data_IF_226793877699
#
_entry.id   IF_226793877699
#
_cell.length_a   1.000
_cell.length_b   1.000
_cell.length_c   1.000
_cell.angle_alpha   90.00
_cell.angle_beta   90.00
_cell.angle_gamma   90.00
#
_symmetry.space_group_name_H-M   'P 1'
#
loop_
_entity.id
_entity.type
_entity.pdbx_description
1 polymer ?
#
# COMPACT_ATOMS: atom_id res chain seq x y z
N UNK A 1 -16.95 5.38 -18.89
CA UNK A 1 -15.72 7.27 -19.39
C UNK A 1 -15.07 6.41 -20.19
N UNK A 2 -14.18 7.78 -20.89
CA UNK A 2 -13.42 7.35 -21.83
C UNK A 2 -12.14 6.93 -21.43
N UNK A 3 -11.49 6.01 -22.16
CA UNK A 3 -10.10 5.02 -21.79
C UNK A 3 -9.17 5.66 -21.13
N UNK A 4 -8.85 6.81 -22.40
CA UNK A 4 -7.85 7.62 -22.40
C UNK A 4 -7.64 8.64 -21.70
N UNK A 5 -9.06 9.34 -21.21
CA UNK A 5 -9.00 9.97 -19.70
C UNK A 5 -9.04 9.54 -18.79
N UNK A 6 -9.62 7.48 -18.43
CA UNK A 6 -9.25 6.77 -17.55
C UNK A 6 -8.02 6.85 -17.19
N UNK A 7 -7.11 6.24 -18.12
CA UNK A 7 -5.78 6.30 -18.31
C UNK A 7 -4.93 7.37 -18.06
N UNK A 8 -5.21 8.91 -18.17
CA UNK A 8 -4.74 9.79 -17.38
C UNK A 8 -4.58 10.65 -16.07
N UNK A 9 -6.01 10.18 -15.76
CA UNK A 9 -6.61 10.52 -14.38
C UNK A 9 -5.95 9.14 -13.14
N UNK A 10 -5.69 7.98 -13.67
CA UNK A 10 -4.71 6.58 -12.91
C UNK A 10 -3.08 7.26 -12.55
N UNK A 11 -3.01 7.92 -13.95
CA UNK A 11 -1.25 8.05 -14.10
C UNK A 11 -1.02 9.45 -13.37
N UNK A 12 -1.54 10.34 -13.11
CA UNK A 12 -1.65 11.05 -12.23
C UNK A 12 -2.12 11.20 -11.03
N UNK A 13 -2.64 10.03 -10.77
CA UNK A 13 -3.11 10.05 -9.38
C UNK A 13 -1.81 9.45 -7.96
N UNK A 14 -1.62 10.41 -6.92
CA UNK A 14 -0.67 10.09 -5.95
C UNK A 14 -0.15 9.03 -5.23
N UNK A 15 -1.33 8.31 -5.00
CA UNK A 15 -1.57 6.44 -4.67
C UNK A 15 -1.21 5.70 -6.02
N UNK A 16 -0.67 6.01 -7.49
CA UNK A 16 -0.72 5.09 -8.12
C UNK A 16 0.04 4.11 -7.69
N UNK A 17 1.23 4.17 -7.62
CA UNK A 17 1.95 3.09 -6.49
C UNK A 17 1.44 1.73 -5.42
N UNK A 18 0.62 2.52 -5.31
CA UNK A 18 -0.26 1.40 -4.13
C UNK A 18 -1.01 0.73 -4.82
N UNK A 19 -1.53 1.16 -5.98
CA UNK A 19 -2.49 1.00 -6.63
C UNK A 19 -1.96 -0.56 -7.77
N UNK A 20 -0.44 -0.36 -8.34
CA UNK A 20 0.49 -0.96 -9.10
C UNK A 20 0.78 -2.15 -7.93
N UNK A 21 0.69 -1.78 -6.28
CA UNK A 21 1.27 -2.96 -5.06
C UNK A 21 -0.15 -3.65 -5.57
N UNK A 22 -1.02 -3.22 -4.76
CA UNK A 22 -1.87 -3.83 -4.26
C UNK A 22 -2.88 -5.04 -5.50
N UNK A 23 -2.55 -4.60 -6.92
CA UNK A 23 -3.36 -5.25 -7.94
C UNK A 23 -1.86 -6.17 -8.60
N UNK A 24 -0.73 -6.32 -8.11
CA UNK A 24 0.53 -6.60 -8.49
C UNK A 24 0.48 -6.43 -9.88
N UNK A 25 0.46 -5.14 -10.87
CA UNK A 25 0.53 -4.67 -12.04
C UNK A 25 1.92 -3.53 -12.07
N UNK A 26 2.12 -3.48 -12.76
CA UNK A 26 3.56 -2.25 -12.86
C UNK A 26 2.58 -1.01 -14.01
N UNK A 27 3.03 -0.29 -13.97
CA UNK A 27 2.47 1.25 -14.87
C UNK A 27 2.36 1.12 -16.20
N UNK A 28 3.55 0.24 -16.59
CA UNK A 28 3.54 -0.23 -18.28
C UNK A 28 2.13 -1.11 -18.76
N UNK A 29 1.76 -2.04 -17.53
CA UNK A 29 0.40 -2.61 -18.16
C UNK A 29 -0.64 -2.04 -18.12
N UNK A 30 -0.61 -0.69 -17.23
CA UNK A 30 -1.60 0.08 -17.26
C UNK A 30 -1.83 0.99 -18.29
N UNK A 31 -0.46 1.08 -18.91
CA UNK A 31 -0.64 2.15 -20.55
C UNK A 31 -0.93 1.27 -21.44
N UNK A 32 -0.74 0.45 -21.64
CA UNK A 32 -0.93 -1.03 -22.29
C UNK A 32 -2.10 -1.54 -22.73
N UNK A 33 -2.92 -1.43 -21.15
CA UNK A 33 -4.28 -1.96 -21.04
C UNK A 33 -5.21 -1.05 -20.58
N UNK A 34 -5.51 0.17 -20.86
CA UNK A 34 -6.52 1.23 -20.77
C UNK A 34 -7.84 0.92 -19.95
N UNK A 35 -8.22 -0.54 -20.36
CA UNK A 35 -9.47 -1.20 -18.96
C UNK A 35 -8.95 -1.06 -18.01
N UNK A 36 -7.53 -1.41 -17.61
CA UNK A 36 -6.96 -1.75 -16.16
C UNK A 36 -7.25 -0.45 -15.54
N UNK A 37 -6.95 0.81 -16.47
CA UNK A 37 -6.93 2.03 -15.31
C UNK A 37 -9.03 2.78 -15.25
N UNK A 38 -9.71 1.95 -16.38
CA UNK A 38 -11.22 2.20 -16.09
C UNK A 38 -11.34 1.50 -14.53
N UNK A 39 -11.04 -0.09 -14.42
CA UNK A 39 -11.17 -1.07 -13.43
C UNK A 39 -10.60 -0.37 -11.81
N UNK A 40 -9.71 0.39 -12.15
CA UNK A 40 -8.98 0.97 -11.14
C UNK A 40 -9.87 2.29 -10.33
N UNK A 41 -10.45 2.82 -11.37
CA UNK A 41 -11.45 4.37 -11.36
C UNK A 41 -12.33 3.63 -10.56
N UNK A 42 -13.37 2.52 -11.07
CA UNK A 42 -14.37 2.24 -10.40
C UNK A 42 -14.16 1.73 -9.39
N UNK A 43 -13.00 1.23 -8.39
CA UNK A 43 -12.93 0.89 -7.18
C UNK A 43 -12.01 1.49 -6.59
N UNK A 44 -11.55 3.19 -6.83
CA UNK A 44 -10.82 3.98 -6.49
C UNK A 44 -10.95 4.42 -4.93
N UNK A 45 -12.24 4.54 -5.07
CA UNK A 45 -12.85 4.98 -3.28
C UNK A 45 -12.40 3.78 -2.61
N UNK A 46 -12.49 2.51 -2.93
CA UNK A 46 -12.36 1.53 -1.70
C UNK A 46 -10.79 1.49 -1.46
N UNK A 47 -10.43 1.97 -2.65
CA UNK A 47 -8.88 1.52 -2.78
C UNK A 47 -8.28 2.51 -1.42
N UNK A 48 -9.09 3.49 -1.94
CA UNK A 48 -8.14 5.06 -1.08
C UNK A 48 -8.69 4.87 0.63
N UNK A 49 -9.82 4.30 0.60
CA UNK A 49 -10.19 3.92 2.27
C UNK A 49 -9.48 3.12 2.58
N UNK A 50 -8.95 1.90 2.34
CA UNK A 50 -7.94 1.31 2.64
C UNK A 50 -6.41 1.66 3.20
N UNK A 51 -6.07 2.63 1.98
CA UNK A 51 -4.72 3.44 2.27
C UNK A 51 -4.98 4.45 2.91
N UNK A 52 -5.90 4.85 3.43
CA UNK A 52 -5.91 6.37 4.23
C UNK A 52 -6.52 5.41 5.75
N UNK A 53 -6.70 3.83 5.99
CA UNK A 53 -7.06 2.88 7.19
C UNK A 53 -5.67 2.69 7.55
N UNK A 54 -4.94 2.06 6.16
CA UNK A 54 -3.46 1.51 7.22
C UNK A 54 -2.66 3.33 7.47
N UNK A 55 -2.83 4.03 6.57
CA UNK A 55 -2.17 5.40 7.20
C UNK A 55 -2.44 5.80 8.62
N UNK A 56 -3.95 5.67 9.01
CA UNK A 56 -4.56 6.05 10.03
C UNK A 56 -3.77 4.95 11.20
N UNK A 57 -3.89 3.98 10.77
CA UNK A 57 -3.23 2.56 11.81
C UNK A 57 -1.73 2.60 12.14
N UNK A 58 -0.68 3.39 11.22
CA UNK A 58 0.82 3.90 11.03
C UNK A 58 1.34 3.96 12.23
N UNK A 59 0.46 5.03 12.96
CA UNK A 59 0.82 5.79 13.95
C UNK A 59 0.62 4.65 15.14
N UNK A 60 -0.36 4.22 15.37
CA UNK A 60 -0.95 3.26 16.73
C UNK A 60 0.12 1.79 16.26
N UNK A 61 0.32 1.52 14.87
CA UNK A 61 1.43 0.26 14.72
C UNK A 61 2.77 0.46 15.01
N UNK A 62 3.47 1.57 14.88
CA UNK A 62 4.89 2.29 15.51
C UNK A 62 4.40 2.11 17.00
N UNK A 63 3.47 2.97 17.46
CA UNK A 63 3.63 3.20 19.03
C UNK A 63 3.76 1.56 20.01
N UNK A 64 2.79 0.51 19.60
CA UNK A 64 3.07 -0.79 19.69
C UNK A 64 4.14 -1.24 19.50
N UNK A 65 4.74 -1.24 18.41
CA UNK A 65 6.02 -1.75 17.98
C UNK A 65 7.35 -1.06 18.94
N UNK A 66 7.13 0.32 19.56
CA UNK A 66 7.95 1.07 20.03
C UNK A 66 8.17 0.01 21.57
N UNK A 67 6.71 0.22 22.25
CA UNK A 67 6.49 -0.08 23.11
C UNK A 67 7.37 -2.00 23.63
N UNK A 68 7.14 -2.63 22.02
CA UNK A 68 7.42 -4.19 22.44
C UNK A 68 8.95 -4.10 22.22
N UNK A 69 9.76 -3.16 21.37
CA UNK A 69 11.23 -3.44 21.22
C UNK A 69 12.26 -3.59 21.82
N UNK A 70 11.72 -3.51 23.26
CA UNK A 70 12.68 -3.56 24.37
C UNK A 70 12.48 -5.18 24.91
N UNK A 71 11.41 -5.42 24.86
CA UNK A 71 10.95 -7.03 25.37
C UNK A 71 11.67 -7.44 24.17
N UNK A 72 11.62 -7.28 22.79
CA UNK A 72 12.31 -8.42 21.68
C UNK A 72 14.12 -8.43 21.94
N UNK A 73 14.12 -7.27 22.00
CA UNK A 73 16.07 -7.04 22.29
C UNK A 73 16.24 -7.94 23.31
N UNK A 74 15.38 -7.88 24.46
CA UNK A 74 15.87 -8.92 26.00
C UNK A 74 15.99 -10.30 25.45
N UNK A 75 14.49 -10.51 25.02
CA UNK A 75 14.35 -12.32 24.68
C UNK A 75 15.58 -12.73 23.74
N UNK A 76 15.54 -12.31 22.60
CA UNK A 76 17.40 -12.02 21.66
C UNK A 76 18.62 -12.28 22.36
N UNK A 77 18.71 -11.46 23.36
CA UNK A 77 19.92 -11.66 24.46
C UNK A 77 19.94 -12.58 25.64
N UNK A 78 18.88 -13.07 25.52
CA UNK A 78 18.45 -14.27 26.25
C UNK A 78 18.51 -15.56 25.25
N UNK A 79 18.37 -15.80 24.48
CA UNK A 79 18.22 -16.53 23.39
C UNK A 79 20.09 -16.67 23.06
N UNK A 80 20.53 -15.66 23.11
CA UNK A 80 21.97 -15.56 22.66
C UNK A 80 23.20 -16.19 24.33
N UNK A 81 23.21 -16.07 24.89
CA UNK A 81 23.41 -16.33 26.29
C UNK A 81 22.78 -18.08 26.48
N UNK A 82 22.24 -18.62 25.95
CA UNK A 82 21.79 -19.79 26.25
C UNK A 82 22.38 -21.30 25.08
N UNK A 83 22.85 -20.19 24.00
CA UNK A 83 23.73 -20.87 22.70
C UNK A 83 24.98 -20.45 23.67
#
# INVERSE_FOLDING_TARGET
>A
MDAKQALNRVLTCENLQAYCDYYSISIEQIKQEPKIAVYILEHQSSLEEMIAGYAQMSTLNQHICAEFQQCEQECQNRIKRIG
#
